data_IF_552788819353
#
_entry.id   IF_552788819353
#
_cell.length_a   1.000
_cell.length_b   1.000
_cell.length_c   1.000
_cell.angle_alpha   90.00
_cell.angle_beta   90.00
_cell.angle_gamma   90.00
#
_symmetry.space_group_name_H-M   'P 1'
#
loop_
_entity.id
_entity.type
_entity.pdbx_description
1 polymer ?
#
# COMPACT_ATOMS: atom_id res chain seq x y z
N UNK A 1 9.19 -11.32 35.32
CA UNK A 1 8.71 -10.68 34.62
C UNK A 1 7.70 -12.07 33.44
N UNK A 2 6.75 -12.53 33.60
CA UNK A 2 5.87 -13.71 33.55
C UNK A 2 5.11 -12.31 32.14
N UNK A 3 4.69 -12.83 30.83
CA UNK A 3 3.32 -13.37 29.70
C UNK A 3 2.44 -14.01 30.82
N UNK A 4 1.92 -13.57 31.83
CA UNK A 4 0.36 -14.55 31.93
C UNK A 4 -0.75 -14.54 31.13
N UNK A 5 -1.40 -15.19 31.15
CA UNK A 5 -2.88 -15.05 30.34
C UNK A 5 -3.37 -14.18 30.32
N UNK A 6 -3.26 -13.04 31.72
CA UNK A 6 -4.39 -11.89 31.75
C UNK A 6 -3.40 -10.70 30.95
N UNK A 7 -2.15 -10.87 30.56
CA UNK A 7 -1.79 -9.93 29.85
C UNK A 7 -2.09 -10.05 28.08
N UNK A 8 -2.79 -10.76 27.77
CA UNK A 8 -3.37 -11.64 26.56
C UNK A 8 -4.87 -11.37 26.46
N UNK A 9 -5.40 -12.16 27.88
CA UNK A 9 -6.37 -12.46 27.75
C UNK A 9 -7.92 -11.16 28.42
N UNK A 10 -7.37 -10.53 28.15
CA UNK A 10 -8.88 -9.62 28.00
C UNK A 10 -9.83 -9.32 27.22
N UNK A 11 -9.66 -10.39 26.13
CA UNK A 11 -11.17 -11.05 25.58
C UNK A 11 -11.72 -11.98 25.84
N UNK A 12 -12.45 -11.92 27.16
CA UNK A 12 -13.47 -12.90 27.74
C UNK A 12 -14.56 -12.16 28.40
N UNK A 13 -15.59 -11.73 27.71
CA UNK A 13 -17.02 -11.04 28.55
C UNK A 13 -17.26 -9.87 28.71
N UNK A 14 -17.25 -9.19 27.34
CA UNK A 14 -18.66 -8.46 27.22
C UNK A 14 -19.91 -8.56 25.98
N UNK A 15 -20.49 -9.07 26.09
CA UNK A 15 -21.71 -9.14 25.74
C UNK A 15 -22.40 -8.01 25.31
N UNK A 16 -21.60 -8.03 23.99
CA UNK A 16 -22.59 -7.24 22.80
C UNK A 16 -23.92 -7.81 22.59
N UNK A 17 -24.84 -7.09 22.61
CA UNK A 17 -26.01 -7.25 22.15
C UNK A 17 -25.93 -7.73 20.78
N UNK A 18 -26.91 -8.44 19.90
CA UNK A 18 -26.67 -8.80 18.52
C UNK A 18 -26.93 -7.63 17.62
N UNK A 19 -25.61 -7.35 17.51
CA UNK A 19 -25.85 -5.92 15.93
C UNK A 19 -26.08 -6.85 14.82
N UNK A 20 -27.28 -6.41 13.61
CA UNK A 20 -27.31 -6.76 12.56
C UNK A 20 -25.84 -6.76 11.19
N UNK A 21 -25.93 -7.37 10.50
CA UNK A 21 -24.86 -7.57 9.95
C UNK A 21 -24.75 -6.04 9.04
N UNK A 22 -23.68 -5.07 9.45
CA UNK A 22 -23.42 -3.46 8.89
C UNK A 22 -22.11 -3.88 7.91
N UNK A 23 -22.11 -3.49 7.00
CA UNK A 23 -21.60 -2.84 6.02
C UNK A 23 -20.16 -3.28 5.56
N UNK A 24 -19.76 -3.69 4.98
CA UNK A 24 -18.78 -3.69 3.93
C UNK A 24 -17.74 -2.09 3.54
N UNK A 25 -16.99 -1.99 3.75
CA UNK A 25 -17.03 -0.70 3.64
C UNK A 25 -16.78 0.26 4.84
N UNK A 26 -16.04 1.33 4.53
CA UNK A 26 -16.00 2.81 5.48
C UNK A 26 -14.32 2.30 6.09
N UNK A 27 -13.43 1.70 5.36
CA UNK A 27 -11.88 1.63 5.59
C UNK A 27 -11.89 3.27 5.45
N UNK A 28 -11.80 3.65 4.66
CA UNK A 28 -11.37 5.25 4.30
C UNK A 28 -11.92 6.39 5.42
N UNK A 29 -12.66 6.35 5.47
CA UNK A 29 -12.94 7.57 6.77
C UNK A 29 -12.25 6.95 7.90
N UNK A 30 -12.31 5.23 8.25
CA UNK A 30 -11.71 4.88 9.90
C UNK A 30 -10.47 5.48 9.51
N UNK A 31 -9.32 4.90 8.05
CA UNK A 31 -8.32 5.84 8.38
C UNK A 31 -7.91 6.31 8.16
N UNK A 32 -8.60 7.55 8.54
CA UNK A 32 -8.30 9.16 8.39
C UNK A 32 -8.70 9.34 9.74
N UNK A 33 -9.31 8.97 10.86
CA UNK A 33 -9.23 8.97 11.67
C UNK A 33 -8.49 8.32 12.57
N UNK A 34 -7.80 6.98 12.38
CA UNK A 34 -6.89 6.81 13.12
C UNK A 34 -5.21 7.29 12.72
N UNK A 35 -5.08 8.08 11.89
CA UNK A 35 -4.08 8.57 11.42
C UNK A 35 -4.00 10.03 12.44
N UNK A 36 -5.05 10.69 13.15
CA UNK A 36 -4.87 11.54 13.78
C UNK A 36 -4.02 11.37 15.53
N UNK A 37 -3.09 12.63 15.44
CA UNK A 37 -2.18 12.01 16.75
C UNK A 37 -2.91 11.07 17.82
N UNK A 38 -3.64 11.15 18.12
CA UNK A 38 -4.66 10.64 19.33
C UNK A 38 -6.24 9.98 19.04
N UNK A 39 -6.48 8.91 18.21
CA UNK A 39 -7.34 8.77 18.25
C UNK A 39 -8.26 8.77 19.31
N UNK A 40 -9.63 9.32 19.43
CA UNK A 40 -10.59 9.00 20.83
C UNK A 40 -11.10 7.33 20.95
N UNK A 41 -11.81 7.16 22.05
CA UNK A 41 -12.06 6.13 22.27
C UNK A 41 -13.10 5.10 21.34
N UNK A 42 -14.19 6.32 20.83
CA UNK A 42 -14.64 5.78 19.71
C UNK A 42 -14.27 5.37 18.39
N UNK A 43 -13.21 5.92 18.11
CA UNK A 43 -12.35 5.65 17.22
C UNK A 43 -11.37 4.09 17.45
N UNK A 44 -11.06 4.41 18.17
CA UNK A 44 -10.64 2.72 18.86
C UNK A 44 -11.61 1.74 18.66
N UNK A 45 -12.34 2.19 19.17
CA UNK A 45 -13.32 0.78 19.71
C UNK A 45 -14.04 0.83 18.21
N UNK A 46 -13.95 1.10 16.68
CA UNK A 46 -14.59 1.16 15.50
C UNK A 46 -13.04 0.54 15.04
N UNK A 47 -11.96 0.52 15.73
CA UNK A 47 -10.68 -0.35 14.81
C UNK A 47 -10.94 -1.55 15.42
N UNK A 48 -11.18 -1.41 16.84
CA UNK A 48 -11.01 -3.04 17.49
C UNK A 48 -12.44 -4.19 17.12
N UNK A 49 -13.36 -3.48 16.14
CA UNK A 49 -14.74 -4.14 15.72
C UNK A 49 -14.32 -4.66 14.00
N UNK A 50 -13.40 -3.40 13.35
CA UNK A 50 -12.60 -3.79 12.03
C UNK A 50 -11.62 -5.01 12.23
N UNK A 51 -10.92 -5.14 13.10
CA UNK A 51 -10.00 -6.45 13.75
C UNK A 51 -10.69 -7.49 13.74
N UNK A 52 -11.87 -7.33 14.18
CA UNK A 52 -12.47 -8.79 14.75
C UNK A 52 -12.97 -9.43 13.80
N UNK A 53 -13.48 -8.48 12.93
CA UNK A 53 -14.13 -8.36 11.57
C UNK A 53 -13.06 -9.42 10.32
N UNK A 54 -12.32 -8.39 10.37
CA UNK A 54 -11.29 -9.10 9.60
C UNK A 54 -10.76 -10.57 9.82
N UNK A 55 -10.96 -10.67 11.04
CA UNK A 55 -10.38 -11.90 11.95
C UNK A 55 -11.48 -13.26 11.25
N UNK A 56 -12.61 -12.65 11.78
CA UNK A 56 -13.73 -13.55 10.89
C UNK A 56 -13.91 -13.89 10.01
N UNK A 57 -13.63 -12.99 8.94
CA UNK A 57 -13.76 -13.20 7.16
C UNK A 57 -12.17 -14.41 7.48
N UNK A 58 -11.50 -13.75 8.06
CA UNK A 58 -9.78 -14.70 7.42
C UNK A 58 -9.88 -16.47 8.26
N UNK A 59 -10.29 -16.75 9.23
CA UNK A 59 -11.40 -17.90 9.59
C UNK A 59 -11.55 -19.04 7.86
N UNK A 60 -12.06 -18.59 7.16
CA UNK A 60 -11.65 -19.57 5.77
C UNK A 60 -10.34 -19.38 4.86
N UNK A 61 -9.81 -18.60 4.96
CA UNK A 61 -8.28 -18.55 4.29
C UNK A 61 -7.39 -19.97 4.55
N UNK A 62 -6.85 -20.12 3.92
CA UNK A 62 -5.21 -21.55 4.41
C UNK A 62 -4.46 -20.38 4.65
N UNK A 63 -4.26 -21.18 5.58
CA UNK A 63 -2.66 -20.71 7.02
C UNK A 63 -1.89 -21.70 6.64
N UNK A 64 -0.49 -21.51 5.35
CA UNK A 64 0.60 -21.59 5.34
C UNK A 64 1.14 -22.24 6.34
N UNK A 65 1.50 -21.31 7.39
CA UNK A 65 2.17 -21.28 8.67
C UNK A 65 2.40 -22.73 9.76
N UNK A 66 3.10 -23.66 10.05
CA UNK A 66 3.04 -25.05 10.65
C UNK A 66 2.18 -25.18 11.67
N UNK A 67 1.44 -26.00 11.76
CA UNK A 67 0.96 -26.50 13.11
C UNK A 67 1.55 -26.34 14.68
N UNK A 68 2.83 -26.41 14.47
CA UNK A 68 3.59 -26.05 15.93
C UNK A 68 4.44 -25.14 15.31
N UNK A 69 4.74 -24.08 16.63
CA UNK A 69 5.46 -22.97 15.81
C UNK A 69 7.47 -23.61 16.05
N UNK A 70 7.36 -24.43 16.68
CA UNK A 70 9.20 -25.03 16.49
C UNK A 70 9.76 -25.11 14.61
N UNK A 71 8.52 -25.55 13.86
CA UNK A 71 8.44 -25.25 12.30
C UNK A 71 8.69 -24.02 12.17
N UNK A 72 8.53 -22.71 12.18
CA UNK A 72 8.56 -21.53 12.02
C UNK A 72 10.09 -21.08 11.29
N UNK A 73 11.37 -21.40 11.42
CA UNK A 73 12.56 -21.88 10.82
C UNK A 73 12.43 -22.13 9.78
N UNK A 74 12.32 -23.54 9.66
CA UNK A 74 11.98 -24.37 8.37
C UNK A 74 11.14 -24.01 7.58
N UNK A 75 10.23 -23.22 8.01
CA UNK A 75 8.94 -22.78 6.90
C UNK A 75 9.30 -21.72 6.15
N UNK A 76 10.16 -20.39 7.38
CA UNK A 76 10.64 -19.38 6.58
C UNK A 76 11.70 -19.76 5.47
N UNK A 77 12.68 -20.21 5.72
CA UNK A 77 13.84 -20.94 4.83
C UNK A 77 13.06 -21.52 3.53
N UNK A 78 12.45 -22.28 3.50
CA UNK A 78 11.08 -23.43 2.63
C UNK A 78 10.78 -21.88 1.40
N UNK A 79 9.77 -20.94 2.05
CA UNK A 79 9.36 -19.59 1.97
C UNK A 79 10.41 -18.80 0.62
N UNK A 80 11.77 -18.33 1.92
CA UNK A 80 12.79 -17.85 0.73
C UNK A 80 13.55 -18.61 -0.35
N UNK A 81 13.78 -19.71 -0.20
CA UNK A 81 14.14 -20.76 -1.13
C UNK A 81 12.77 -20.93 -2.40
N UNK A 82 12.08 -20.92 -2.27
CA UNK A 82 10.93 -20.62 -3.35
C UNK A 82 10.55 -19.38 -3.80
N UNK A 83 10.79 -18.32 -2.93
CA UNK A 83 10.62 -16.87 -3.76
C UNK A 83 11.59 -16.48 -4.37
N UNK A 84 13.13 -16.84 -4.17
CA UNK A 84 14.68 -16.85 -4.95
C UNK A 84 14.36 -17.77 -5.95
N UNK A 85 13.52 -19.09 -5.86
CA UNK A 85 13.68 -19.60 -7.34
C UNK A 85 12.67 -19.02 -8.50
N UNK A 86 11.73 -19.01 -7.92
CA UNK A 86 10.62 -17.83 -8.69
C UNK A 86 11.76 -16.49 -9.29
N UNK A 87 12.11 -15.47 -8.74
CA UNK A 87 12.99 -14.66 -9.15
C UNK A 87 13.99 -15.09 -10.07
N UNK A 88 14.43 -16.06 -9.77
CA UNK A 88 15.98 -16.67 -10.47
C UNK A 88 15.44 -16.70 -11.70
N UNK A 89 13.75 -17.69 -11.87
CA UNK A 89 13.11 -18.05 -13.23
C UNK A 89 12.79 -16.95 -14.17
N UNK A 90 12.01 -15.58 -13.51
CA UNK A 90 11.47 -14.35 -13.95
C UNK A 90 12.79 -13.39 -14.15
N UNK A 91 13.80 -13.78 -14.07
CA UNK A 91 15.16 -13.03 -14.14
C UNK A 91 15.67 -13.32 -15.29
N UNK A 92 15.56 -15.28 -15.68
CA UNK A 92 15.90 -15.97 -17.06
C UNK A 92 15.29 -15.39 -18.05
N UNK A 93 13.76 -15.43 -17.67
CA UNK A 93 13.16 -15.35 -18.75
C UNK A 93 12.64 -13.76 -19.43
N UNK A 94 13.12 -12.77 -18.47
CA UNK A 94 13.52 -11.83 -18.72
C UNK A 94 15.13 -11.62 -20.28
N UNK A 95 15.88 -12.15 -19.43
CA UNK A 95 17.48 -12.49 -20.34
C UNK A 95 17.02 -13.24 -21.40
N UNK A 96 16.05 -13.99 -21.90
CA UNK A 96 15.53 -14.23 -22.98
C UNK A 96 14.51 -13.65 -23.62
N UNK A 97 14.72 -12.77 -23.42
CA UNK A 97 13.43 -11.14 -23.96
C UNK A 97 11.71 -11.43 -23.66
N UNK A 98 11.38 -11.85 -22.93
CA UNK A 98 9.86 -12.34 -22.39
C UNK A 98 9.72 -10.45 -21.87
N UNK A 99 8.48 -10.19 -22.05
CA UNK A 99 7.88 -8.80 -21.52
C UNK A 99 8.23 -9.29 -20.22
N UNK A 100 7.67 -7.43 -19.66
CA UNK A 100 7.50 -7.31 -17.82
C UNK A 100 6.61 -8.10 -17.56
N UNK A 101 6.44 -8.44 -16.61
CA UNK A 101 5.35 -9.49 -15.82
C UNK A 101 4.56 -8.42 -15.05
N UNK A 102 4.64 -6.75 -14.44
CA UNK A 102 4.09 -6.55 -13.47
C UNK A 102 3.55 -5.03 -14.59
N UNK A 103 3.99 -4.65 -14.82
CA UNK A 103 3.72 -3.09 -15.64
C UNK A 103 4.00 -2.80 -16.84
N UNK A 104 3.08 -3.02 -17.65
CA UNK A 104 3.02 -3.45 -19.10
C UNK A 104 3.92 -1.54 -19.58
N UNK A 105 3.67 -0.62 -18.73
CA UNK A 105 4.64 0.81 -19.33
C UNK A 105 4.45 1.56 -17.82
N UNK A 106 5.10 3.15 -18.03
CA UNK A 106 4.98 3.30 -16.80
C UNK A 106 4.13 4.10 -16.32
N UNK A 107 2.57 4.64 -16.86
CA UNK A 107 1.47 4.83 -16.31
C UNK A 107 0.99 3.72 -15.60
N UNK A 108 1.35 2.31 -15.94
CA UNK A 108 0.66 1.44 -14.94
C UNK A 108 1.51 1.06 -13.88
N UNK A 109 2.87 1.70 -13.74
CA UNK A 109 3.51 1.41 -12.52
C UNK A 109 2.97 2.41 -11.40
N UNK A 110 2.82 3.54 -12.50
CA UNK A 110 2.64 5.03 -11.62
C UNK A 110 1.15 4.65 -10.96
N UNK A 111 -0.06 4.22 -11.70
CA UNK A 111 -0.87 3.77 -11.07
C UNK A 111 -0.86 2.94 -10.03
N UNK A 112 0.03 1.85 -9.93
CA UNK A 112 0.24 0.79 -8.97
C UNK A 112 0.50 1.36 -7.33
N UNK A 113 1.96 2.38 -7.96
CA UNK A 113 2.07 2.77 -6.63
C UNK A 113 1.62 3.67 -5.87
N UNK A 114 0.64 4.49 -6.92
CA UNK A 114 -0.19 5.31 -6.05
C UNK A 114 -1.75 4.75 -5.74
N UNK A 115 -2.02 3.62 -6.20
CA UNK A 115 -3.20 2.87 -5.51
C UNK A 115 -2.59 1.91 -4.39
N UNK A 116 -1.72 1.95 -4.02
CA UNK A 116 -1.38 0.70 -2.69
C UNK A 116 -0.98 2.03 -1.43
N UNK A 117 -0.62 3.22 -2.34
CA UNK A 117 -0.22 3.97 -0.91
C UNK A 117 -0.99 3.95 0.23
N UNK A 118 -2.11 3.94 0.45
CA UNK A 118 -3.01 3.99 2.00
C UNK A 118 -2.12 2.77 2.50
N UNK A 119 -1.36 1.56 2.16
CA UNK A 119 -1.05 1.00 2.89
C UNK A 119 0.23 1.04 3.19
N UNK A 120 1.12 1.05 2.26
CA UNK A 120 2.57 2.00 2.40
C UNK A 120 2.83 2.94 3.10
N UNK A 121 1.77 3.87 3.10
CA UNK A 121 1.53 5.21 3.78
C UNK A 121 1.97 4.91 5.52
N UNK A 122 1.77 3.79 5.92
CA UNK A 122 1.32 3.64 7.22
C UNK A 122 2.36 2.25 7.79
N UNK A 123 3.06 2.12 6.78
CA UNK A 123 3.90 0.46 7.15
C UNK A 123 4.44 0.91 8.58
N UNK A 124 4.60 -0.42 9.30
CA UNK A 124 5.32 -0.35 10.31
C UNK A 124 4.11 -0.09 11.83
N UNK A 125 2.94 0.76 10.98
CA UNK A 125 2.10 1.41 12.17
C UNK A 125 1.05 -0.03 13.13
N UNK A 126 1.29 -1.22 12.65
CA UNK A 126 0.78 -2.27 13.37
C UNK A 126 1.32 -2.38 14.61
N UNK A 127 3.12 -2.38 15.26
CA UNK A 127 3.83 -2.24 16.38
C UNK A 127 3.72 -1.27 16.73
N UNK A 128 3.04 0.04 16.73
CA UNK A 128 3.21 1.18 17.47
C UNK A 128 2.54 0.71 18.54
N UNK A 129 1.43 0.20 19.37
CA UNK A 129 0.99 -0.20 20.49
C UNK A 129 2.22 -0.98 21.51
N UNK A 130 3.14 -1.56 20.73
CA UNK A 130 4.52 -2.25 21.56
C UNK A 130 5.40 -1.35 21.93
N UNK A 131 5.54 -0.60 21.84
CA UNK A 131 6.12 0.62 22.63
C UNK A 131 5.83 0.74 24.22
N UNK A 132 4.85 0.36 24.48
CA UNK A 132 4.43 0.39 25.96
C UNK A 132 5.43 -1.14 26.37
N UNK A 133 6.01 -1.82 25.73
CA UNK A 133 6.24 -2.54 25.92
C UNK A 133 8.38 -2.64 25.85
N UNK A 134 8.44 -1.44 25.37
CA UNK A 134 9.95 -1.38 24.88
C UNK A 134 11.34 -1.51 26.06
N UNK A 135 10.73 -1.80 27.37
CA UNK A 135 11.81 -2.45 28.43
C UNK A 135 11.66 -4.05 28.80
N UNK A 136 10.43 -4.73 27.94
CA UNK A 136 10.32 -5.79 27.98
C UNK A 136 11.17 -6.95 26.78
N UNK A 137 11.96 -7.63 27.44
CA UNK A 137 12.86 -8.40 26.43
C UNK A 137 12.24 -9.16 25.35
N UNK A 138 10.73 -10.05 25.96
CA UNK A 138 10.30 -10.45 25.56
C UNK A 138 9.78 -10.02 23.76
N UNK A 139 9.64 -8.80 24.11
CA UNK A 139 9.36 -7.96 22.36
C UNK A 139 10.40 -7.52 21.80
N UNK A 140 11.34 -7.54 22.37
CA UNK A 140 12.67 -6.75 21.66
C UNK A 140 12.78 -6.67 20.29
N UNK A 141 12.59 -7.53 19.63
CA UNK A 141 12.64 -7.97 18.07
C UNK A 141 11.89 -7.28 17.12
N UNK A 142 10.00 -7.40 18.02
CA UNK A 142 9.21 -6.80 17.35
C UNK A 142 9.31 -5.01 17.60
N UNK A 143 9.59 -4.32 18.94
CA UNK A 143 10.25 -2.93 18.82
C UNK A 143 11.48 -2.83 18.11
N UNK A 144 12.37 -3.40 17.87
CA UNK A 144 13.08 -3.51 17.18
C UNK A 144 13.01 -3.18 15.58
N UNK A 145 12.10 -4.21 14.78
CA UNK A 145 11.79 -3.57 13.62
C UNK A 145 10.79 -2.85 13.82
N UNK A 146 9.90 -2.20 14.24
CA UNK A 146 9.06 -0.96 14.63
C UNK A 146 10.03 0.23 14.32
N UNK A 147 11.30 0.26 15.02
CA UNK A 147 12.11 1.04 15.28
C UNK A 147 12.61 1.50 13.71
N UNK A 148 13.20 0.51 13.09
CA UNK A 148 13.89 0.19 12.22
C UNK A 148 12.73 0.71 10.92
N UNK A 149 11.77 -0.08 11.22
CA UNK A 149 10.87 0.89 9.77
C UNK A 149 10.30 2.57 9.89
N UNK A 150 10.65 2.65 10.78
CA UNK A 150 10.86 4.30 11.48
C UNK A 150 12.25 5.11 11.08
N UNK A 151 13.29 4.41 10.65
CA UNK A 151 14.48 4.83 9.92
C UNK A 151 15.21 4.69 11.20
N UNK A 152 15.05 4.39 12.22
CA UNK A 152 16.48 3.79 13.28
C UNK A 152 16.41 5.58 13.67
N UNK A 153 15.89 6.79 13.68
CA UNK A 153 15.77 8.09 14.05
C UNK A 153 16.86 9.01 12.19
N UNK A 154 16.86 8.35 11.68
CA UNK A 154 17.12 8.87 10.38
C UNK A 154 15.98 8.90 9.39
N UNK A 155 15.60 10.48 9.00
CA UNK A 155 14.37 10.32 8.24
C UNK A 155 14.85 9.92 6.73
N UNK A 156 16.05 9.64 6.07
CA UNK A 156 16.39 8.90 4.66
C UNK A 156 15.88 7.45 5.13
N UNK A 157 16.46 7.29 6.50
CA UNK A 157 15.54 5.25 6.47
C UNK A 157 14.32 5.26 6.90
N UNK A 158 13.50 6.13 7.33
CA UNK A 158 11.92 6.25 7.16
C UNK A 158 10.99 5.65 5.85
N UNK A 159 10.37 4.19 6.24
CA UNK A 159 10.42 3.54 5.15
C UNK A 159 8.60 4.40 4.76
N UNK A 160 7.93 5.49 5.15
CA UNK A 160 6.97 6.06 5.13
C UNK A 160 7.42 7.57 4.37
N UNK A 161 8.42 7.91 5.05
CA UNK A 161 9.05 9.23 4.24
C UNK A 161 9.89 8.69 3.17
N UNK A 162 10.50 7.74 2.71
CA UNK A 162 10.81 6.68 1.61
C UNK A 162 9.43 6.74 0.22
N UNK A 163 8.63 6.41 1.09
CA UNK A 163 7.29 6.05 -0.35
C UNK A 163 6.51 7.12 -0.43
N UNK A 164 6.52 8.32 0.24
CA UNK A 164 6.24 10.04 0.35
C UNK A 164 7.01 10.50 -0.72
N UNK A 165 8.32 10.79 -0.81
CA UNK A 165 8.98 10.87 -1.70
C UNK A 165 8.94 10.66 -2.70
N UNK A 166 8.45 9.34 -2.83
CA UNK A 166 8.62 8.33 -4.11
C UNK A 166 6.96 9.33 -5.09
N UNK A 167 6.17 9.47 -4.13
CA UNK A 167 4.72 9.91 -5.00
C UNK A 167 5.31 11.29 -5.45
N UNK A 168 5.96 11.89 -4.53
CA UNK A 168 5.93 13.51 -4.59
C UNK A 168 6.82 13.54 -5.63
N UNK A 169 7.75 12.56 -5.88
CA UNK A 169 8.51 12.91 -6.98
C UNK A 169 7.68 12.31 -8.19
N UNK A 170 6.63 11.58 -8.62
CA UNK A 170 5.75 11.57 -9.60
C UNK A 170 4.35 12.28 -9.14
N UNK A 171 3.95 13.21 -8.60
CA UNK A 171 2.70 14.34 -8.34
C UNK A 171 1.59 12.88 -8.38
N UNK A 172 1.81 12.12 -7.25
CA UNK A 172 0.97 10.92 -6.70
C UNK A 172 0.11 10.86 -5.63
N UNK A 173 0.61 12.61 -4.97
CA UNK A 173 0.14 12.35 -2.83
C UNK A 173 -1.05 12.81 -3.08
N UNK A 174 -2.14 12.80 -4.19
CA UNK A 174 -3.43 12.60 -3.88
C UNK A 174 -4.25 11.79 -4.27
N UNK A 175 -4.43 11.27 -3.40
CA UNK A 175 -5.01 9.88 -2.90
C UNK A 175 -6.54 9.48 -2.49
N UNK A 176 -7.09 10.57 -2.21
CA UNK A 176 -8.26 10.59 -1.81
C UNK A 176 -9.55 10.15 -2.59
N UNK A 177 -9.41 10.29 -3.74
CA UNK A 177 -10.36 9.23 -4.73
C UNK A 177 -10.03 8.33 -5.24
N UNK A 178 -8.58 7.35 -4.19
CA UNK A 178 -9.26 6.13 -4.47
C UNK A 178 -10.35 5.27 -3.58
N UNK A 179 -10.94 3.87 -4.59
CA UNK A 179 -11.73 3.27 -3.69
C UNK A 179 -11.60 3.09 -2.19
N UNK A 180 -12.86 2.47 -1.53
CA UNK A 180 -12.70 3.10 0.27
C UNK A 180 -11.82 1.45 -0.07
N UNK A 181 -11.69 0.40 -0.47
CA UNK A 181 -11.38 -1.21 -1.04
C UNK A 181 -9.66 -0.78 -0.39
N UNK A 182 -9.14 0.20 -1.13
CA UNK A 182 -7.57 0.25 -1.28
C UNK A 182 -7.04 0.83 0.18
N UNK A 183 -8.01 1.36 1.04
CA UNK A 183 -7.47 1.58 2.15
C UNK A 183 -7.87 1.04 3.65
N UNK A 184 -8.40 -0.80 2.90
CA UNK A 184 -8.61 -1.51 3.98
C UNK A 184 -6.99 -2.29 4.72
N UNK A 185 -5.99 -2.42 3.80
CA UNK A 185 -5.04 -2.59 4.98
C UNK A 185 -4.33 -1.62 5.51
N UNK A 186 -4.14 -0.52 5.01
CA UNK A 186 -4.02 0.32 5.67
C UNK A 186 -4.38 0.96 7.15
N UNK A 187 -6.11 0.66 7.13
CA UNK A 187 -6.39 0.69 7.82
C UNK A 187 -6.52 -0.48 9.18
N UNK A 188 -6.76 -1.55 8.65
CA UNK A 188 -6.10 -2.89 9.80
C UNK A 188 -5.04 -2.50 10.36
N UNK A 189 -4.12 -2.06 9.81
CA UNK A 189 -2.61 -1.79 10.40
C UNK A 189 -2.36 -1.00 11.33
N UNK A 190 -3.10 0.12 11.10
CA UNK A 190 -3.89 1.23 12.04
C UNK A 190 -4.19 0.72 12.88
N UNK A 191 -5.26 -0.16 13.00
CA UNK A 191 -6.29 -0.33 13.76
C UNK A 191 -5.64 -1.47 15.06
N UNK A 192 -4.73 -2.10 14.62
CA UNK A 192 -3.76 -2.90 15.02
C UNK A 192 -3.15 -2.19 16.35
N UNK A 193 -2.19 -1.50 15.67
CA UNK A 193 -1.45 -0.32 16.18
C UNK A 193 -1.98 0.03 17.41
N UNK A 194 -3.24 0.69 17.58
CA UNK A 194 -4.18 1.29 18.60
C UNK A 194 -4.52 0.11 19.22
N UNK A 195 -4.80 -0.42 18.93
CA UNK A 195 -4.95 -1.78 19.98
C UNK A 195 -4.56 -2.91 20.34
N UNK A 196 -3.53 -2.89 20.78
CA UNK A 196 -2.39 -3.41 20.77
C UNK A 196 -2.36 -4.62 22.33
N UNK A 197 -3.08 -3.90 23.14
CA UNK A 197 -3.57 -4.52 24.39
C UNK A 197 -4.43 -5.42 23.80
N UNK A 198 -5.21 -5.40 23.75
CA UNK A 198 -6.49 -6.88 22.83
C UNK A 198 -6.16 -7.71 22.26
N UNK A 199 -5.14 -7.23 20.95
CA UNK A 199 -5.08 -8.28 19.87
C UNK A 199 -3.42 -8.37 20.09
N UNK A 200 -2.86 -8.60 20.95
CA UNK A 200 -1.27 -8.91 20.95
C UNK A 200 -0.54 -9.97 20.07
N UNK A 201 -1.82 -11.20 20.53
CA UNK A 201 -1.17 -12.54 19.26
C UNK A 201 -1.12 -12.03 18.02
N UNK A 202 -2.21 -11.55 17.71
CA UNK A 202 -2.85 -11.42 16.12
C UNK A 202 -1.70 -10.59 15.56
N UNK A 203 -1.46 -9.30 16.05
CA UNK A 203 0.04 -8.34 16.43
C UNK A 203 0.90 -9.23 15.58
N UNK A 204 1.50 -9.98 16.78
CA UNK A 204 2.99 -11.08 16.52
C UNK A 204 2.42 -11.70 15.39
N UNK A 205 1.52 -12.45 14.82
CA UNK A 205 1.11 -12.99 13.62
C UNK A 205 1.16 -12.28 12.28
N UNK A 206 0.31 -10.97 12.52
CA UNK A 206 0.34 -10.29 11.31
C UNK A 206 1.84 -9.38 10.78
N UNK A 207 2.79 -9.42 11.95
CA UNK A 207 3.83 -9.19 12.15
C UNK A 207 5.04 -10.66 11.13
N UNK A 208 4.59 -11.72 11.63
CA UNK A 208 5.15 -12.54 10.95
C UNK A 208 4.64 -12.94 9.33
N UNK A 209 3.89 -12.62 9.31
CA UNK A 209 3.11 -12.86 7.85
C UNK A 209 3.81 -11.77 6.60
N UNK A 210 3.66 -10.38 7.56
CA UNK A 210 4.04 -9.26 6.70
C UNK A 210 5.54 -9.23 6.35
N UNK A 211 6.24 -9.55 7.34
CA UNK A 211 7.63 -9.18 7.36
C UNK A 211 8.90 -10.60 6.50
N UNK A 212 7.33 -11.74 6.02
CA UNK A 212 8.19 -12.46 4.84
C UNK A 212 8.14 -11.96 3.59
N UNK A 213 9.37 -11.96 3.03
CA UNK A 213 9.97 -11.12 1.57
C UNK A 213 8.88 -11.78 0.45
N UNK A 214 8.01 -11.07 0.16
CA UNK A 214 6.78 -11.10 -1.01
C UNK A 214 7.75 -11.42 -2.57
N UNK A 215 7.75 -12.19 -3.32
CA UNK A 215 8.33 -12.20 -5.35
C UNK A 215 8.12 -11.07 -4.87
N UNK A 216 6.74 -10.53 -4.83
CA UNK A 216 6.64 -8.84 -6.21
C UNK A 216 7.25 -7.95 -5.80
N UNK A 217 8.13 -7.91 -4.81
CA UNK A 217 8.64 -6.67 -3.97
C UNK A 217 9.93 -6.73 -5.03
N UNK A 218 10.82 -7.96 -5.31
CA UNK A 218 11.81 -8.34 -6.03
C UNK A 218 11.85 -7.94 -7.52
N UNK A 219 10.66 -8.69 -8.14
CA UNK A 219 9.99 -7.93 -9.57
C UNK A 219 9.52 -6.37 -10.21
N UNK A 220 9.02 -5.95 -8.67
CA UNK A 220 8.67 -4.46 -8.72
C UNK A 220 9.79 -4.01 -8.88
N UNK A 221 10.94 -4.01 -7.46
CA UNK A 221 12.24 -3.44 -7.92
C UNK A 221 12.84 -3.34 -9.43
N UNK A 222 12.57 -4.27 -9.92
CA UNK A 222 13.56 -4.70 -11.05
C UNK A 222 12.95 -3.77 -12.26
N UNK A 223 11.64 -3.90 -12.45
CA UNK A 223 10.77 -3.39 -13.38
C UNK A 223 10.40 -1.52 -13.07
N UNK A 224 10.67 -1.19 -12.03
CA UNK A 224 10.54 -0.01 -11.69
C UNK A 224 11.39 0.89 -12.28
N UNK A 225 13.40 0.51 -11.79
CA UNK A 225 13.98 1.03 -12.30
C UNK A 225 14.36 0.84 -14.24
N UNK A 226 14.19 -0.48 -14.62
CA UNK A 226 13.80 -0.50 -15.87
C UNK A 226 12.64 1.06 -16.84
N UNK A 227 11.70 1.31 -16.06
CA UNK A 227 11.00 2.39 -16.35
C UNK A 227 11.25 3.29 -16.02
N UNK A 228 12.56 3.90 -15.41
CA UNK A 228 13.33 5.44 -14.89
C UNK A 228 12.48 5.35 -13.73
N UNK A 229 11.43 4.76 -12.67
CA UNK A 229 11.25 4.89 -11.58
C UNK A 229 12.02 4.74 -10.42
N UNK A 230 12.01 5.59 -9.76
CA UNK A 230 13.17 4.94 -8.49
C UNK A 230 12.54 3.53 -7.64
N UNK A 231 13.12 2.57 -7.57
CA UNK A 231 12.69 1.59 -6.88
C UNK A 231 13.77 1.20 -5.15
N UNK A 232 13.81 2.42 -5.00
CA UNK A 232 14.97 2.35 -3.56
C UNK A 232 13.88 1.72 -2.27
N UNK A 233 12.48 2.45 -1.89
CA UNK A 233 11.61 1.81 -1.32
C UNK A 233 11.58 0.49 -1.14
N UNK A 234 11.26 -0.36 -2.21
CA UNK A 234 11.06 -1.70 -2.50
C UNK A 234 12.30 -2.67 -2.11
N UNK A 235 13.47 -2.24 -2.91
CA UNK A 235 14.64 -2.46 -2.71
C UNK A 235 15.26 -2.84 -1.07
N UNK A 236 14.62 -1.51 -0.63
CA UNK A 236 15.03 -1.96 1.13
C UNK A 236 14.61 -3.16 1.61
N UNK A 237 13.31 -3.24 1.24
CA UNK A 237 12.53 -4.49 1.83
C UNK A 237 13.14 -5.99 1.63
N UNK A 238 13.93 -5.69 0.07
CA UNK A 238 14.49 -7.30 -0.22
C UNK A 238 15.76 -6.96 0.61
N UNK A 239 16.62 -6.58 1.20
CA UNK A 239 17.57 -6.59 1.61
C UNK A 239 17.35 -6.17 3.47
N UNK A 240 16.31 -5.76 4.53
CA UNK A 240 15.79 -5.88 5.74
C UNK A 240 15.28 -6.78 5.90
N UNK A 241 14.14 -7.87 5.03
CA UNK A 241 13.37 -8.81 5.15
C UNK A 241 13.85 -9.93 4.80
N UNK A 242 15.75 -10.08 4.93
CA UNK A 242 15.62 -11.35 4.85
C UNK A 242 16.17 -12.40 5.60
N UNK A 243 16.11 -13.54 5.14
CA UNK A 243 15.87 -14.96 5.91
C UNK A 243 17.04 -15.10 7.37
N UNK A 244 18.11 -14.51 7.34
CA UNK A 244 19.67 -14.63 8.03
C UNK A 244 19.30 -13.64 9.23
N UNK A 245 19.66 -12.36 9.22
CA UNK A 245 19.57 -11.73 10.06
C UNK A 245 18.13 -10.56 10.26
N UNK A 246 17.51 -10.48 8.63
CA UNK A 246 16.42 -9.45 8.58
C UNK A 246 15.03 -9.94 9.46
N UNK A 247 13.97 -9.14 8.99
CA UNK A 247 12.98 -8.78 9.73
C UNK A 247 11.86 -10.56 9.44
N UNK A 248 11.99 -10.98 8.84
CA UNK A 248 11.56 -12.23 8.52
C UNK A 248 11.87 -13.61 9.67
N UNK A 249 13.49 -13.89 9.73
CA UNK A 249 14.07 -14.21 10.77
C UNK A 249 13.40 -13.60 12.45
N UNK A 250 13.60 -12.49 12.90
CA UNK A 250 13.35 -11.41 14.10
C UNK A 250 12.28 -11.83 14.05
N UNK A 251 11.01 -11.94 13.03
CA UNK A 251 9.25 -12.04 13.03
C UNK A 251 9.04 -14.29 13.39
N UNK A 252 9.96 -14.21 13.28
CA UNK A 252 9.96 -15.90 13.70
C UNK A 252 10.51 -16.00 14.97
N UNK A 253 11.46 -15.41 15.76
CA UNK A 253 12.06 -15.46 16.78
C UNK A 253 11.26 -14.88 17.56
N UNK A 254 10.46 -13.54 17.45
CA UNK A 254 9.51 -13.25 18.55
C UNK A 254 8.07 -13.90 18.85
N UNK A 255 7.99 -14.73 17.67
CA UNK A 255 6.75 -15.28 18.21
C UNK A 255 6.95 -16.73 19.26
N UNK A 256 8.24 -17.13 18.94
CA UNK A 256 9.35 -18.12 20.27
C UNK A 256 9.20 -17.11 21.24
N UNK A 257 9.82 -16.21 21.30
CA UNK A 257 10.24 -15.18 22.40
C UNK A 257 8.62 -15.09 23.04
N UNK A 258 7.79 -14.99 22.72
CA UNK A 258 6.47 -14.51 23.34
C UNK A 258 5.79 -15.72 23.70
N UNK A 259 5.96 -17.05 23.29
CA UNK A 259 5.77 -18.34 23.80
C UNK A 259 4.67 -18.18 24.92
N UNK A 260 3.66 -18.41 25.55
CA UNK A 260 3.05 -18.59 26.71
C UNK A 260 4.09 -19.69 27.53
N UNK A 261 4.55 -19.57 28.88
CA UNK A 261 5.51 -20.05 29.48
C UNK A 261 4.41 -21.12 30.74
N UNK A 262 3.20 -21.69 30.39
CA UNK A 262 2.43 -22.39 31.03
C UNK A 262 1.57 -22.77 29.52
N UNK A 263 0.85 -23.56 30.03
CA UNK A 263 0.22 -24.24 28.73
C UNK A 263 -1.19 -24.06 28.97
N UNK A 264 -1.19 -23.19 27.25
CA UNK A 264 -2.69 -22.48 27.48
C UNK A 264 -3.86 -23.39 26.52
N UNK A 265 -3.45 -24.52 25.80
CA UNK A 265 -4.22 -25.48 25.33
C UNK A 265 -4.12 -24.80 23.90
N UNK A 266 -2.77 -24.14 23.04
CA UNK A 266 -2.64 -24.00 22.51
C UNK A 266 -3.41 -22.26 21.69
N UNK A 267 -4.10 -21.88 22.42
CA UNK A 267 -4.68 -20.73 22.13
C UNK A 267 -4.18 -19.09 21.65
N UNK A 268 -2.58 -18.83 22.11
CA UNK A 268 -2.27 -18.17 22.07
C UNK A 268 -1.52 -18.45 20.43
N UNK A 269 -0.87 -19.59 19.80
CA UNK A 269 -0.94 -20.08 18.35
C UNK A 269 -1.72 -19.71 17.67
N UNK A 270 -2.84 -20.78 17.77
CA UNK A 270 -4.28 -19.83 16.87
C UNK A 270 -4.06 -18.70 16.52
N UNK A 271 -4.13 -17.70 17.68
CA UNK A 271 -4.08 -16.20 17.60
C UNK A 271 -3.42 -15.59 16.74
N UNK A 272 -2.07 -16.31 17.05
CA UNK A 272 -0.93 -15.85 15.56
C UNK A 272 -1.10 -16.56 14.13
N UNK A 273 -1.78 -17.71 14.52
CA UNK A 273 -1.98 -18.16 13.26
C UNK A 273 -3.60 -17.32 12.18
N UNK A 274 -4.26 -16.88 13.29
CA UNK A 274 -5.16 -16.10 13.18
C UNK A 274 -4.58 -14.57 12.17
N UNK A 275 -3.97 -13.87 13.34
CA UNK A 275 -3.27 -13.00 12.66
C UNK A 275 -2.56 -12.55 11.39
N UNK A 276 -1.71 -13.97 11.35
CA UNK A 276 -0.48 -14.24 10.23
C UNK A 276 -1.73 -14.05 8.81
N UNK A 277 -2.98 -14.27 8.98
CA UNK A 277 -3.62 -14.01 7.71
C UNK A 277 -4.30 -12.89 7.28
N UNK A 278 -4.41 -11.92 8.19
CA UNK A 278 -4.62 -10.73 8.08
C UNK A 278 -2.92 -9.65 7.11
N UNK A 279 -2.09 -10.19 6.93
CA UNK A 279 -1.48 -9.87 6.36
C UNK A 279 -1.37 -9.83 4.64
N UNK A 280 -2.25 -10.73 4.52
CA UNK A 280 -2.91 -10.97 3.13
C UNK A 280 -4.46 -9.83 2.89
N UNK A 281 -4.75 -9.29 4.09
CA UNK A 281 -6.06 -9.03 3.89
C UNK A 281 -6.83 -7.49 2.68
N UNK A 282 -7.71 -7.99 2.23
CA UNK A 282 -7.76 -6.75 1.23
C UNK A 282 -7.23 -7.20 -0.20
N UNK A 283 -7.06 -5.88 -0.83
CA UNK A 283 -6.90 -5.92 -2.13
C UNK A 283 -5.62 -6.30 -2.41
N UNK A 284 -4.55 -7.57 -2.81
CA UNK A 284 -3.69 -8.12 -2.95
C UNK A 284 -2.69 -7.47 -4.42
N UNK A 285 -1.68 -6.96 -4.08
CA UNK A 285 -0.90 -6.62 -4.69
C UNK A 285 -0.59 -6.71 -6.47
N UNK A 286 -1.01 -8.63 -6.55
CA UNK A 286 -1.22 -8.65 -7.90
C UNK A 286 -2.39 -8.44 -8.48
N UNK A 287 -3.64 -8.52 -7.72
CA UNK A 287 -4.44 -7.64 -8.08
C UNK A 287 -4.49 -6.29 -8.14
N UNK A 288 -3.91 -5.68 -7.42
CA UNK A 288 -3.92 -4.07 -7.39
C UNK A 288 -3.21 -3.90 -8.87
N UNK A 289 -2.10 -4.69 -9.50
CA UNK A 289 -1.21 -4.44 -10.30
C UNK A 289 -2.11 -4.67 -11.27
N UNK A 290 -3.25 -5.75 -11.53
CA UNK A 290 -3.33 -6.32 -12.89
C UNK A 290 -5.02 -5.11 -12.69
N UNK A 291 -5.75 -4.14 -12.06
CA UNK A 291 -6.44 -3.34 -11.81
C UNK A 291 -6.25 -2.26 -12.73
N UNK A 292 -5.03 -2.03 -13.21
CA UNK A 292 -4.96 -0.96 -14.13
C UNK A 292 -5.65 -0.89 -15.85
N UNK A 293 -6.33 -0.59 -16.04
CA UNK A 293 -7.33 0.40 -17.57
C UNK A 293 -6.93 1.83 -17.43
N UNK A 294 -5.48 1.92 -18.87
CA UNK A 294 -5.51 3.37 -19.34
C UNK A 294 -6.51 4.16 -19.65
N UNK A 295 -7.94 3.64 -20.22
CA UNK A 295 -8.57 4.30 -20.54
C UNK A 295 -9.27 4.53 -19.23
N UNK A 296 -9.66 3.92 -18.35
CA UNK A 296 -10.45 4.77 -17.25
C UNK A 296 -9.42 5.63 -16.64
N UNK A 297 -8.40 5.39 -16.11
CA UNK A 297 -7.14 6.28 -15.87
C UNK A 297 -7.05 7.64 -16.93
N UNK A 298 -7.20 7.39 -17.90
CA UNK A 298 -7.35 8.94 -18.16
C UNK A 298 -8.81 9.53 -18.38
N UNK A 299 -10.00 9.00 -18.26
CA UNK A 299 -11.02 9.53 -17.82
C UNK A 299 -11.41 10.18 -16.62
N UNK A 300 -10.90 9.67 -15.31
CA UNK A 300 -10.23 9.91 -13.59
C UNK A 300 -9.56 10.81 -13.90
N UNK A 301 -8.41 11.00 -14.75
CA UNK A 301 -8.21 12.74 -14.50
C UNK A 301 -8.60 13.66 -15.14
N UNK A 302 -9.79 13.50 -16.31
CA UNK A 302 -10.46 14.50 -17.30
C UNK A 302 -11.29 14.48 -16.26
N UNK A 303 -11.92 13.63 -15.64
CA UNK A 303 -13.36 13.87 -14.21
C UNK A 303 -12.52 15.03 -13.19
N UNK A 304 -11.41 14.68 -12.52
CA UNK A 304 -10.62 15.30 -11.74
C UNK A 304 -10.34 16.89 -12.37
N UNK A 305 -9.74 17.08 -13.51
CA UNK A 305 -9.48 18.45 -13.97
C UNK A 305 -11.22 19.02 -15.01
N UNK A 306 -11.34 18.25 -15.01
CA UNK A 306 -13.01 18.99 -15.30
C UNK A 306 -13.85 19.65 -13.85
N UNK A 307 -13.56 19.47 -12.92
CA UNK A 307 -14.32 19.72 -11.64
C UNK A 307 -13.87 20.91 -11.20
N UNK A 308 -11.79 21.20 -11.48
CA UNK A 308 -11.32 22.61 -11.73
C UNK A 308 -11.46 23.34 -12.82
N UNK A 309 -11.39 23.09 -13.89
CA UNK A 309 -11.66 23.46 -15.27
C UNK A 309 -12.77 24.04 -15.65
N UNK A 310 -13.78 23.45 -15.72
CA UNK A 310 -15.03 23.86 -16.12
C UNK A 310 -15.19 25.49 -16.14
N UNK A 311 -15.88 26.24 -17.07
CA UNK A 311 -15.69 27.55 -17.38
C UNK A 311 -14.75 28.05 -17.32
N UNK A 312 -13.77 27.58 -17.58
CA UNK A 312 -12.04 28.32 -17.63
C UNK A 312 -11.58 28.25 -19.40
N UNK A 313 -12.34 27.45 -19.92
CA UNK A 313 -12.01 27.65 -21.30
C UNK A 313 -12.42 28.40 -22.34
N UNK A 314 -12.21 29.25 -22.81
CA UNK A 314 -13.29 29.65 -24.01
C UNK A 314 -13.86 29.06 -25.27
N UNK A 315 -14.95 29.53 -25.20
CA UNK A 315 -15.84 28.62 -26.35
C UNK A 315 -15.68 28.52 -27.34
N UNK A 316 -14.21 29.24 -28.23
CA UNK A 316 -13.45 29.35 -29.31
C UNK A 316 -13.50 28.16 -29.99
N UNK A 317 -12.85 27.01 -28.87
CA UNK A 317 -12.12 25.94 -28.90
C UNK A 317 -13.46 24.89 -29.16
N UNK A 318 -13.91 24.17 -29.76
CA UNK A 318 -14.65 23.21 -30.33
C UNK A 318 -14.20 21.92 -30.92
N UNK A 319 -14.72 20.84 -30.53
CA UNK A 319 -14.56 19.38 -30.86
C UNK A 319 -16.13 18.59 -31.14
N UNK A 320 -15.99 18.65 -32.31
CA UNK A 320 -17.32 17.68 -32.74
C UNK A 320 -18.55 18.31 -32.07
N UNK A 321 -18.60 20.01 -32.80
CA UNK A 321 -19.38 20.33 -32.38
C UNK A 321 -19.50 21.38 -31.56
N UNK A 322 -18.90 20.67 -30.41
CA UNK A 322 -19.33 21.07 -28.67
C UNK A 322 -18.32 21.80 -28.26
N UNK A 323 -18.32 22.70 -27.31
CA UNK A 323 -17.01 23.57 -26.66
C UNK A 323 -16.55 22.93 -25.47
N UNK A 324 -15.48 23.16 -25.30
CA UNK A 324 -14.56 22.39 -24.65
C UNK A 324 -15.30 22.64 -23.07
N UNK A 325 -15.74 23.56 -22.46
CA UNK A 325 -16.94 23.31 -21.51
C UNK A 325 -18.03 22.71 -21.29
N UNK A 326 -18.47 22.92 -22.55
CA UNK A 326 -20.03 21.98 -22.98
C UNK A 326 -19.87 20.27 -22.92
N UNK A 327 -18.50 20.09 -22.87
CA UNK A 327 -17.99 18.28 -22.50
C UNK A 327 -17.50 18.17 -21.39
N UNK A 328 -17.11 19.50 -20.73
CA UNK A 328 -16.46 19.14 -19.30
C UNK A 328 -17.80 19.52 -17.99
N UNK A 329 -18.64 19.95 -18.59
CA UNK A 329 -20.21 20.41 -17.29
C UNK A 329 -20.29 18.95 -17.17
N UNK A 330 -20.71 17.94 -17.62
CA UNK A 330 -21.20 16.72 -17.55
C UNK A 330 -20.24 15.30 -17.54
N UNK A 331 -19.86 14.86 -16.21
CA UNK A 331 -19.08 13.91 -16.21
C UNK A 331 -19.12 12.77 -17.16
N UNK A 332 -20.87 12.26 -17.33
CA UNK A 332 -20.99 10.83 -18.36
C UNK A 332 -20.62 11.67 -19.72
N UNK A 333 -20.55 12.66 -19.90
CA UNK A 333 -19.93 12.93 -21.81
C UNK A 333 -18.29 12.44 -21.94
N UNK A 334 -17.52 12.82 -20.65
CA UNK A 334 -16.05 12.70 -20.74
C UNK A 334 -15.55 10.64 -21.82
N UNK A 335 -16.74 9.93 -21.85
CA UNK A 335 -15.73 9.14 -22.51
C UNK A 335 -16.38 9.44 -23.97
N UNK A 336 -17.60 10.06 -24.55
CA UNK A 336 -17.74 10.63 -25.83
C UNK A 336 -16.71 11.38 -26.11
N UNK A 337 -16.45 12.59 -25.09
CA UNK A 337 -15.42 13.36 -25.32
C UNK A 337 -13.75 13.28 -25.48
N UNK A 338 -13.40 12.06 -24.66
CA UNK A 338 -12.15 11.29 -25.34
C UNK A 338 -12.42 11.10 -26.27
N UNK A 339 -13.65 10.21 -26.92
CA UNK A 339 -13.92 9.55 -28.14
C UNK A 339 -13.66 10.71 -29.02
N UNK A 340 -14.28 11.69 -29.48
CA UNK A 340 -14.44 13.09 -30.14
C UNK A 340 -13.15 13.95 -30.46
N UNK A 341 -11.99 13.84 -29.57
CA UNK A 341 -10.39 14.34 -29.44
C UNK A 341 -9.72 12.96 -30.32
N UNK A 342 -10.15 11.88 -30.23
CA UNK A 342 -9.36 10.69 -31.09
C UNK A 342 -9.65 11.05 -32.36
N UNK A 343 -11.18 10.69 -32.69
CA UNK A 343 -11.72 11.12 -34.24
C UNK A 343 -11.06 12.02 -34.79
N UNK A 344 -10.88 13.31 -34.13
CA UNK A 344 -10.52 14.56 -34.45
C UNK A 344 -9.49 14.60 -34.58
N UNK A 345 -8.32 13.50 -34.61
CA UNK A 345 -6.74 13.17 -34.19
C UNK A 345 -6.18 14.32 -33.60
N UNK A 346 -7.20 14.90 -32.59
CA UNK A 346 -6.28 15.87 -31.44
C UNK A 346 -5.33 14.92 -30.25
N UNK A 347 -6.19 13.14 -30.10
CA UNK A 347 -4.80 12.39 -29.15
C UNK A 347 -4.73 11.22 -30.75
N UNK A 348 -3.95 11.14 -30.73
CA UNK A 348 -3.31 9.80 -31.92
C UNK A 348 -2.91 8.57 -30.81
N UNK A 349 -3.26 7.63 -30.99
CA UNK A 349 -3.05 6.04 -30.04
C UNK A 349 -1.90 5.62 -30.81
N UNK A 350 -0.75 4.61 -29.69
CA UNK A 350 -0.22 4.16 -30.37
C UNK A 350 1.10 4.95 -31.33
N UNK A 351 1.22 5.81 -31.67
CA UNK A 351 1.87 7.12 -32.22
C UNK A 351 2.85 8.15 -30.84
N UNK A 352 4.28 7.89 -31.25
CA UNK A 352 4.56 9.43 -30.21
C UNK A 352 3.81 10.37 -29.78
N UNK A 353 3.76 10.95 -28.73
CA UNK A 353 3.23 11.58 -27.88
C UNK A 353 3.69 13.09 -28.74
N UNK A 354 4.32 13.80 -29.52
CA UNK A 354 4.49 14.92 -30.18
C UNK A 354 3.42 14.56 -31.44
N UNK A 355 2.89 13.82 -32.27
CA UNK A 355 2.16 13.36 -33.27
C UNK A 355 0.47 14.01 -32.55
N UNK A 356 0.31 14.09 -31.20
CA UNK A 356 -1.00 14.33 -31.05
C UNK A 356 -1.37 15.57 -30.65
N UNK A 357 -2.04 16.53 -31.31
CA UNK A 357 -2.24 17.79 -31.15
C UNK A 357 -2.19 17.90 -29.62
N UNK A 358 -3.13 17.53 -28.52
CA UNK A 358 -3.12 17.36 -27.64
C UNK A 358 -2.21 17.66 -26.44
N UNK A 359 -0.90 16.52 -26.80
CA UNK A 359 0.52 16.75 -26.18
C UNK A 359 0.94 18.14 -26.58
N UNK A 360 0.90 18.81 -27.71
CA UNK A 360 1.52 20.23 -27.58
C UNK A 360 0.76 21.32 -27.00
N UNK A 361 -0.37 21.35 -26.49
CA UNK A 361 -1.46 22.11 -25.58
C UNK A 361 -0.53 21.69 -23.99
N UNK A 362 -0.19 20.95 -23.47
CA UNK A 362 0.31 20.16 -22.56
C UNK A 362 1.76 21.14 -22.50
N UNK A 363 2.81 20.78 -23.45
CA UNK A 363 3.70 21.41 -23.52
C UNK A 363 4.39 22.62 -23.58
N UNK A 364 3.23 23.50 -24.20
CA UNK A 364 3.30 24.29 -24.22
C UNK A 364 2.76 25.81 -23.33
N UNK A 365 3.05 24.67 -22.38
CA UNK A 365 2.80 25.65 -20.78
C UNK A 365 3.72 25.37 -19.98
N UNK A 366 4.78 24.62 -20.50
CA UNK A 366 6.70 24.14 -19.85
C UNK A 366 7.26 25.51 -20.55
N UNK A 367 6.69 26.00 -21.73
CA UNK A 367 7.79 26.82 -22.46
C UNK A 367 7.34 28.25 -21.95
N UNK A 368 5.94 28.43 -21.12
CA UNK A 368 5.97 29.60 -21.12
C UNK A 368 6.20 29.58 -19.50
N UNK A 369 6.35 28.78 -18.67
CA UNK A 369 7.14 28.94 -17.47
C UNK A 369 8.60 29.20 -17.62
N UNK A 370 9.33 29.31 -18.53
CA UNK A 370 10.82 29.55 -18.22
C UNK A 370 11.35 31.04 -19.03
N UNK A 371 9.82 31.70 -19.29
CA UNK A 371 10.07 32.99 -19.76
C UNK A 371 9.61 34.11 -18.87
N UNK A 372 9.82 33.74 -17.53
CA UNK A 372 10.06 35.26 -16.27
C UNK A 372 11.18 35.08 -15.74
N UNK A 373 12.70 35.30 -16.65
CA UNK A 373 13.78 36.16 -15.77
C UNK A 373 14.23 37.25 -16.73
N UNK A 374 13.39 38.33 -16.90
CA UNK A 374 13.96 39.48 -17.57
C UNK A 374 14.76 40.44 -16.63
N UNK A 375 15.93 40.40 -17.25
CA UNK A 375 17.53 41.53 -16.43
C UNK A 375 18.47 41.04 -16.64
N UNK A 376 18.81 40.90 -17.52
CA UNK A 376 20.35 41.52 -18.31
C UNK A 376 20.57 42.06 -19.57
N UNK A 377 21.57 43.19 -19.58
CA UNK A 377 21.35 43.48 -21.11
C UNK A 377 22.12 43.05 -21.66
N UNK A 378 22.31 42.48 -23.01
CA UNK A 378 22.82 41.93 -23.82
C UNK A 378 24.11 43.48 -24.21
N UNK A 379 25.41 42.79 -24.28
CA UNK A 379 26.69 43.93 -24.60
C UNK A 379 27.96 42.92 -25.10
N UNK A 380 28.00 43.09 -26.32
CA UNK A 380 28.80 42.54 -26.72
C UNK A 380 29.28 40.70 -26.72
#
# INVERSE_FOLDING_TARGET
MYIASHDYSHAADRRSGQAAPRQVGGFKPLYERLLRETPGDAARGAAAELVRRELSLAQAEPCDLPQAPEGLFAWMQAHTQSVHASYGTYLAQRAAGAPRHYFSNRAHALYFLRTVAPTKLVDGAWLYGLVEHAHNPRFSDLVRTYVEELGEGDPDGNHVLLYRSLLAAHGLEQIDDLADEMYRQGALQLALGWNAQDFLPEIIGFNLGYEQLPLHLLITAYELNELGIDPYYFTVHATVDNADTGHARRACQAVLDTLPRMDDGGAFWARVRAGSKLADAGVGTGEAIAGFDMEREVLAVFARKAAAGSGAHSDYCRVAGRSINEWLSTPQDLPAFLQALQDNGWIRRGEPAPNSRFWGLLQGLQKRGQVLRRGEPLVD
#
